data_IF_091416221075
#
_entry.id   IF_091416221075
#
_cell.length_a   1.000
_cell.length_b   1.000
_cell.length_c   1.000
_cell.angle_alpha   90.00
_cell.angle_beta   90.00
_cell.angle_gamma   90.00
#
_symmetry.space_group_name_H-M   'P 1'
#
loop_
_entity.id
_entity.type
_entity.pdbx_description
1 polymer ?
#
# COMPACT_ATOMS: atom_id res chain seq x y z
N UNK A 1 -7.17 -24.77 25.21
CA UNK A 1 -6.24 -25.47 24.50
C UNK A 1 -5.75 -24.20 23.43
N UNK A 2 -6.19 -24.57 22.20
CA UNK A 2 -6.10 -23.40 21.22
C UNK A 2 -7.11 -22.03 21.42
N UNK A 3 -8.27 -21.90 22.33
CA UNK A 3 -8.92 -20.74 22.03
C UNK A 3 -8.23 -19.69 23.17
N UNK A 4 -7.57 -20.77 24.13
CA UNK A 4 -6.70 -20.00 25.61
C UNK A 4 -5.77 -19.35 25.27
N UNK A 5 -4.34 -19.83 23.69
CA UNK A 5 -3.39 -19.89 23.32
C UNK A 5 -3.79 -18.31 22.34
N UNK A 6 -5.31 -18.91 21.41
CA UNK A 6 -5.49 -17.37 20.98
C UNK A 6 -5.84 -16.32 21.20
N UNK A 7 -6.37 -16.41 22.67
CA UNK A 7 -6.63 -15.27 23.52
C UNK A 7 -5.47 -14.60 23.67
N UNK A 8 -4.44 -15.75 24.22
CA UNK A 8 -3.42 -14.83 25.17
C UNK A 8 -2.37 -14.09 23.54
N UNK A 9 -2.75 -14.83 22.00
CA UNK A 9 -2.28 -14.12 21.25
C UNK A 9 -2.61 -12.53 20.94
N UNK A 10 -4.12 -12.83 21.09
CA UNK A 10 -4.83 -11.78 20.74
C UNK A 10 -4.51 -10.83 21.74
N UNK A 11 -4.02 -10.58 22.42
CA UNK A 11 -4.27 -9.76 23.74
C UNK A 11 -2.58 -8.59 23.26
N UNK A 12 -2.15 -9.41 23.02
CA UNK A 12 -0.45 -8.78 22.22
C UNK A 12 -0.54 -8.46 20.97
N UNK A 13 -1.56 -8.83 19.87
CA UNK A 13 -1.93 -8.73 18.55
C UNK A 13 -2.17 -7.49 18.75
N UNK A 14 -3.77 -7.12 19.28
CA UNK A 14 -4.77 -5.90 18.91
C UNK A 14 -4.36 -4.62 19.56
N UNK A 15 -3.26 -4.95 20.70
CA UNK A 15 -3.00 -4.10 21.39
C UNK A 15 -1.71 -3.19 20.86
N UNK A 16 -1.29 -3.70 19.42
CA UNK A 16 0.05 -3.33 18.56
C UNK A 16 -0.46 -1.80 17.91
N UNK A 17 0.47 -1.16 17.38
CA UNK A 17 0.47 0.41 16.76
C UNK A 17 0.35 0.27 15.07
N UNK A 18 -0.33 -0.96 14.62
CA UNK A 18 0.35 -1.36 13.51
C UNK A 18 -1.32 -2.08 12.83
N UNK A 19 -1.42 -1.97 11.91
CA UNK A 19 -2.94 -2.27 11.40
C UNK A 19 -2.51 -3.91 11.00
N UNK A 20 -4.20 -4.72 11.80
CA UNK A 20 -3.88 -5.85 11.89
C UNK A 20 -4.64 -6.70 11.15
N UNK A 21 -4.02 -7.27 11.12
CA UNK A 21 -4.55 -8.71 9.40
C UNK A 21 -4.39 -9.94 9.71
N UNK A 22 -5.25 -10.67 10.27
CA UNK A 22 -5.37 -12.33 10.71
C UNK A 22 -5.43 -13.62 9.41
N UNK A 23 -5.26 -13.76 9.02
CA UNK A 23 -5.71 -14.98 7.91
C UNK A 23 -4.97 -16.39 8.19
N UNK A 24 -6.05 -17.28 7.48
CA UNK A 24 -5.75 -18.60 7.82
C UNK A 24 -6.90 -20.02 8.10
N UNK A 25 -6.65 -21.02 7.36
CA UNK A 25 -7.46 -22.27 7.74
C UNK A 25 -7.39 -22.32 9.50
N UNK A 26 -8.63 -21.96 10.08
CA UNK A 26 -8.77 -22.25 11.86
C UNK A 26 -9.66 -23.26 11.81
N UNK A 27 -10.01 -24.40 10.80
CA UNK A 27 -10.79 -25.69 11.10
C UNK A 27 -11.72 -25.22 12.20
N UNK A 28 -12.56 -24.15 12.27
CA UNK A 28 -13.78 -24.16 12.68
C UNK A 28 -15.11 -24.02 12.04
N UNK A 29 -15.95 -24.86 12.19
CA UNK A 29 -16.95 -24.77 11.31
C UNK A 29 -17.42 -23.82 11.70
N UNK A 30 -17.30 -21.69 11.34
CA UNK A 30 -18.02 -20.71 11.97
C UNK A 30 -19.12 -20.52 11.59
N UNK A 31 -19.86 -21.16 10.31
CA UNK A 31 -21.10 -20.92 9.94
C UNK A 31 -22.51 -22.00 10.40
N UNK A 32 -21.71 -22.98 10.97
CA UNK A 32 -22.30 -23.74 12.25
C UNK A 32 -22.91 -23.05 13.53
N UNK A 33 -24.00 -22.79 13.38
CA UNK A 33 -24.63 -21.98 14.89
C UNK A 33 -24.99 -23.00 15.71
N UNK A 34 -24.94 -24.35 15.53
CA UNK A 34 -25.29 -25.21 16.69
C UNK A 34 -23.88 -25.42 17.45
N UNK A 35 -22.40 -25.33 16.42
CA UNK A 35 -21.17 -25.40 16.81
C UNK A 35 -21.42 -24.33 18.37
N UNK A 36 -21.23 -25.13 19.69
CA UNK A 36 -20.83 -24.55 20.54
C UNK A 36 -19.28 -24.06 20.81
N UNK A 37 -18.12 -24.51 20.20
CA UNK A 37 -17.24 -24.30 19.93
C UNK A 37 -16.65 -22.89 18.61
N UNK A 38 -17.73 -22.74 17.41
CA UNK A 38 -17.81 -22.03 17.08
C UNK A 38 -17.92 -20.98 17.41
N UNK A 39 -19.30 -21.06 18.42
CA UNK A 39 -19.87 -19.64 18.80
C UNK A 39 -18.53 -19.05 20.12
N UNK A 40 -17.90 -19.97 20.75
CA UNK A 40 -16.84 -20.04 21.85
C UNK A 40 -15.61 -18.78 20.92
N UNK A 41 -15.29 -19.42 19.53
CA UNK A 41 -14.39 -18.81 18.69
C UNK A 41 -15.03 -17.14 18.04
N UNK A 42 -15.99 -17.36 18.26
CA UNK A 42 -16.75 -15.78 17.40
C UNK A 42 -16.90 -14.85 18.51
N UNK A 43 -17.47 -15.36 19.75
CA UNK A 43 -17.63 -14.51 20.91
C UNK A 43 -16.18 -13.93 21.30
N UNK A 44 -14.85 -14.74 21.09
CA UNK A 44 -13.44 -14.86 21.53
C UNK A 44 -13.66 -13.41 20.39
N UNK A 45 -13.13 -13.28 19.56
CA UNK A 45 -12.99 -12.76 18.36
C UNK A 45 -13.85 -11.46 17.92
N UNK A 46 -15.28 -11.43 18.73
CA UNK A 46 -15.95 -10.63 19.28
C UNK A 46 -15.50 -9.11 20.48
N UNK A 47 -15.15 -10.08 21.30
CA UNK A 47 -14.61 -9.34 22.45
C UNK A 47 -12.92 -8.43 22.13
N UNK A 48 -12.62 -8.86 21.63
CA UNK A 48 -10.97 -7.96 20.49
C UNK A 48 -11.57 -7.07 19.60
N UNK A 49 -12.89 -6.84 19.03
CA UNK A 49 -13.83 -6.32 18.41
C UNK A 49 -12.75 -5.86 16.75
N UNK A 50 -12.49 -7.63 17.09
CA UNK A 50 -12.28 -8.18 15.31
C UNK A 50 -13.43 -8.19 14.72
N UNK A 51 -13.51 -8.11 13.31
CA UNK A 51 -14.46 -7.74 12.10
C UNK A 51 -13.47 -9.33 11.28
N UNK A 52 -14.80 -10.55 11.03
CA UNK A 52 -14.76 -11.21 10.55
C UNK A 52 -15.00 -11.02 8.63
N UNK A 53 -14.31 -11.48 7.90
CA UNK A 53 -14.92 -10.83 6.16
C UNK A 53 -15.32 -12.19 5.57
N UNK A 54 -15.12 -13.14 5.42
CA UNK A 54 -15.65 -14.30 5.13
C UNK A 54 -17.10 -14.67 5.23
N UNK A 55 -17.94 -14.47 4.04
CA UNK A 55 -18.92 -14.92 3.88
C UNK A 55 -19.72 -15.91 3.49
N UNK A 56 -18.60 -16.96 2.44
CA UNK A 56 -19.02 -17.95 1.66
C UNK A 56 -18.14 -19.48 2.30
N UNK A 57 -18.89 -20.00 1.70
CA UNK A 57 -18.03 -21.61 1.95
C UNK A 57 -16.73 -21.92 1.38
N UNK A 58 -15.34 -21.72 2.02
CA UNK A 58 -14.31 -21.83 1.88
C UNK A 58 -13.84 -23.46 1.45
N UNK A 59 -14.59 -24.27 1.72
CA UNK A 59 -14.35 -25.35 2.19
C UNK A 59 -15.80 -26.48 0.76
N UNK A 60 -14.36 -27.74 0.05
CA UNK A 60 -15.63 -28.55 -0.73
C UNK A 60 -16.71 -28.93 -0.09
N UNK A 61 -17.01 -29.41 1.49
CA UNK A 61 -17.80 -29.66 2.36
C UNK A 61 -19.15 -28.70 2.26
N UNK A 62 -18.71 -27.52 1.80
CA UNK A 62 -19.93 -26.25 2.57
C UNK A 62 -19.52 -25.55 3.84
N UNK A 63 -18.64 -25.96 4.27
CA UNK A 63 -17.86 -24.88 5.49
C UNK A 63 -17.27 -23.72 4.96
N UNK A 64 -17.18 -22.95 6.37
CA UNK A 64 -16.29 -21.40 6.63
C UNK A 64 -14.96 -22.23 6.94
N UNK A 65 -13.94 -22.44 6.86
CA UNK A 65 -12.78 -22.59 7.74
C UNK A 65 -11.25 -21.50 7.37
N UNK A 66 -11.61 -20.92 6.14
CA UNK A 66 -10.52 -20.44 5.95
C UNK A 66 -10.80 -19.21 6.59
N UNK A 67 -10.70 -17.99 7.30
CA UNK A 67 -11.20 -16.58 7.78
C UNK A 67 -10.08 -15.49 7.80
N UNK A 68 -10.61 -14.67 7.64
CA UNK A 68 -10.01 -13.30 7.26
C UNK A 68 -10.82 -12.31 8.67
N UNK A 69 -10.02 -11.83 9.15
CA UNK A 69 -10.19 -10.83 10.64
C UNK A 69 -9.28 -9.10 10.41
N UNK A 70 -10.07 -8.62 10.05
CA UNK A 70 -9.06 -7.30 11.19
C UNK A 70 -9.94 -6.62 12.46
N UNK A 71 -9.21 -5.88 13.05
CA UNK A 71 -9.62 -4.82 13.74
C UNK A 71 -11.05 -4.41 13.19
N UNK A 72 -12.25 -3.96 13.76
CA UNK A 72 -12.95 -3.31 13.40
C UNK A 72 -12.57 -1.72 13.24
N UNK A 73 -11.64 -1.36 13.97
CA UNK A 73 -11.22 0.22 13.31
C UNK A 73 -10.13 0.76 12.32
N UNK A 74 -9.67 -0.82 11.81
CA UNK A 74 -8.86 -0.80 10.52
C UNK A 74 -9.79 -1.10 9.11
N UNK A 75 -9.84 0.24 8.72
CA UNK A 75 -10.36 0.43 7.26
C UNK A 75 -9.68 0.11 6.37
N UNK A 76 -9.02 -0.85 6.25
CA UNK A 76 -8.49 -1.45 5.01
C UNK A 76 -8.94 -2.17 4.31
N UNK A 77 -9.40 -3.31 4.50
CA UNK A 77 -10.22 -4.29 3.29
C UNK A 77 -11.24 -3.96 3.35
N UNK A 78 -11.65 -3.49 1.80
CA UNK A 78 -12.77 -2.96 1.52
C UNK A 78 -13.96 -4.42 1.01
N UNK A 79 -13.42 -5.59 0.36
CA UNK A 79 -14.27 -6.51 -0.23
C UNK A 79 -13.53 -7.82 -0.08
N UNK A 80 -13.94 -9.29 0.75
CA UNK A 80 -13.60 -10.10 1.06
C UNK A 80 -14.68 -11.90 -0.08
N UNK A 81 -13.90 -12.29 -1.20
CA UNK A 81 -15.12 -12.92 -1.82
C UNK A 81 -14.17 -14.22 -1.90
N UNK A 82 -14.93 -15.34 -1.94
CA UNK A 82 -14.24 -16.97 -1.79
C UNK A 82 -14.52 -16.99 -4.02
N UNK A 83 -13.31 -17.67 -4.17
CA UNK A 83 -12.81 -17.95 -5.80
C UNK A 83 -13.25 -19.30 -5.85
N UNK A 84 -13.10 -19.25 -6.88
CA UNK A 84 -13.44 -20.89 -7.65
C UNK A 84 -12.25 -22.07 -6.84
N UNK A 85 -12.84 -23.24 -7.09
CA UNK A 85 -11.65 -24.42 -5.97
C UNK A 85 -10.69 -24.89 -7.22
N UNK A 86 -9.50 -24.38 -6.23
CA UNK A 86 -8.32 -24.72 -6.30
C UNK A 86 -7.59 -26.06 -5.74
N UNK A 87 -8.39 -26.31 -4.57
CA UNK A 87 -8.36 -27.96 -4.07
C UNK A 87 -9.46 -28.19 -3.51
N UNK A 88 -10.04 -29.16 -2.60
CA UNK A 88 -11.12 -29.10 -1.07
C UNK A 88 -11.24 -27.66 -0.57
N UNK A 89 -9.90 -27.34 -1.10
CA UNK A 89 -10.08 -25.52 -0.37
C UNK A 89 -10.16 -24.83 -1.61
N UNK A 90 -11.08 -23.68 -1.01
CA UNK A 90 -11.21 -22.31 -2.38
C UNK A 90 -10.59 -20.83 -1.60
N UNK A 91 -9.92 -20.60 -2.72
CA UNK A 91 -8.74 -19.15 -2.69
C UNK A 91 -9.96 -18.34 -1.65
N UNK A 92 -9.69 -17.66 -0.72
CA UNK A 92 -10.45 -16.43 -0.33
C UNK A 92 -9.59 -15.10 -0.57
N UNK A 93 -10.08 -14.30 -1.66
CA UNK A 93 -9.54 -13.12 -1.81
C UNK A 93 -9.83 -11.67 -1.51
N UNK A 94 -9.28 -11.42 -0.73
CA UNK A 94 -9.78 -10.04 -0.28
C UNK A 94 -8.94 -8.51 -0.85
N UNK A 95 -9.36 -7.30 -1.07
CA UNK A 95 -8.97 -6.44 -1.92
C UNK A 95 -8.89 -5.52 -0.29
N UNK A 96 -7.44 -5.42 -0.25
CA UNK A 96 -6.92 -4.68 0.46
C UNK A 96 -6.26 -3.32 0.08
N UNK A 97 -7.18 -1.81 0.47
CA UNK A 97 -6.49 -0.76 0.42
C UNK A 97 -5.70 -0.09 1.18
N UNK A 98 -4.13 -0.76 0.99
CA UNK A 98 -3.54 -0.17 1.56
C UNK A 98 -3.20 1.45 1.68
N UNK A 99 -3.59 2.29 2.78
CA UNK A 99 -3.71 3.73 3.25
C UNK A 99 -1.78 3.79 2.76
N UNK A 100 -1.91 4.13 1.67
CA UNK A 100 0.31 4.51 0.98
C UNK A 100 0.29 6.16 2.08
N UNK A 101 1.43 6.11 1.79
CA UNK A 101 1.83 7.38 2.49
C UNK A 101 1.65 8.38 1.56
N UNK A 102 1.26 9.92 2.25
CA UNK A 102 0.21 11.10 1.40
C UNK A 102 1.59 11.82 1.61
N UNK A 103 2.58 12.57 0.51
CA UNK A 103 3.10 13.40 0.49
C UNK A 103 2.35 15.15 0.31
N UNK A 104 1.80 16.23 0.93
CA UNK A 104 1.65 16.83 0.28
C UNK A 104 2.70 18.38 -0.10
N UNK A 105 2.56 18.91 -1.11
CA UNK A 105 3.71 19.46 -1.89
C UNK A 105 3.20 20.79 -2.50
N UNK A 106 3.43 22.12 -1.19
CA UNK A 106 2.99 23.40 -1.79
C UNK A 106 4.44 24.02 -2.94
N UNK A 107 3.52 24.06 -4.02
CA UNK A 107 4.50 24.82 -4.82
C UNK A 107 3.37 26.09 -5.59
N UNK A 108 4.30 26.52 -6.53
CA UNK A 108 4.02 28.20 -7.49
C UNK A 108 4.32 27.66 -8.92
N UNK A 109 3.19 27.83 -9.85
CA UNK A 109 3.57 27.92 -10.93
C UNK A 109 4.23 28.97 -11.63
N UNK A 110 4.97 29.47 -11.06
CA UNK A 110 5.78 30.46 -11.82
C UNK A 110 6.47 30.47 -12.50
N UNK A 111 6.84 29.48 -13.42
CA UNK A 111 6.81 29.10 -15.07
C UNK A 111 5.46 29.56 -16.09
N UNK A 112 4.59 29.73 -15.54
CA UNK A 112 3.73 30.40 -16.13
C UNK A 112 2.97 31.55 -15.95
N UNK A 113 3.72 32.56 -15.06
CA UNK A 113 3.29 33.86 -15.27
C UNK A 113 4.32 34.02 -16.63
N UNK A 114 2.39 35.26 -16.83
CA UNK A 114 2.88 36.32 -17.74
C UNK A 114 3.23 37.46 -17.54
N UNK A 115 4.62 37.40 -17.70
CA UNK A 115 5.57 38.67 -17.63
C UNK A 115 5.19 39.70 -17.76
N UNK A 116 4.58 40.04 -19.61
CA UNK A 116 4.27 41.49 -19.53
C UNK A 116 2.78 42.31 -18.73
N UNK A 117 2.10 41.14 -17.68
CA UNK A 117 1.18 41.80 -17.36
C UNK A 117 1.72 41.57 -16.14
N UNK A 118 2.87 40.95 -15.10
CA UNK A 118 3.20 41.17 -14.01
C UNK A 118 4.12 41.91 -13.68
N UNK A 119 5.01 42.61 -15.12
CA UNK A 119 5.67 43.85 -15.26
C UNK A 119 5.05 45.14 -14.72
N UNK A 120 3.42 44.97 -15.30
CA UNK A 120 2.62 46.21 -15.84
C UNK A 120 2.12 46.02 -13.95
N UNK A 121 1.56 45.01 -13.25
CA UNK A 121 1.27 45.08 -12.14
C UNK A 121 2.00 46.07 -10.70
N UNK A 122 3.45 45.26 -11.68
CA UNK A 122 4.77 45.40 -10.30
C UNK A 122 5.35 47.15 -10.39
N UNK A 123 5.34 47.73 -11.67
CA UNK A 123 4.95 49.21 -11.69
C UNK A 123 4.17 49.81 -11.56
N UNK A 124 3.31 49.13 -10.78
CA UNK A 124 1.71 49.90 -10.73
C UNK A 124 1.75 49.86 -9.03
N UNK A 125 2.72 49.12 -8.84
CA UNK A 125 2.60 49.06 -7.28
C UNK A 125 3.06 50.71 -6.25
N UNK A 126 2.24 50.93 -4.95
CA UNK A 126 2.16 51.58 -4.18
C UNK A 126 4.30 52.07 -3.97
N UNK A 127 5.00 51.16 -3.79
CA UNK A 127 6.74 50.89 -3.30
C UNK A 127 7.24 52.13 -4.84
N UNK A 128 6.46 51.96 -5.68
CA UNK A 128 7.23 52.36 -6.67
C UNK A 128 6.46 53.86 -7.31
N UNK A 129 5.26 54.44 -7.15
CA UNK A 129 4.39 55.50 -7.39
C UNK A 129 4.04 56.42 -6.31
N UNK A 130 4.51 55.83 -4.89
CA UNK A 130 3.88 56.64 -3.60
C UNK A 130 4.42 56.16 -2.17
N UNK A 131 6.00 55.90 -2.21
CA UNK A 131 6.51 54.99 -1.46
C UNK A 131 6.16 55.86 0.20
N UNK A 132 5.66 55.22 1.48
CA UNK A 132 5.52 55.66 2.49
C UNK A 132 6.92 56.60 2.71
N UNK A 133 7.00 57.40 3.84
CA UNK A 133 7.95 58.29 3.75
C UNK A 133 8.55 57.75 5.55
N UNK A 134 7.35 56.53 6.08
CA UNK A 134 7.46 56.05 7.60
C UNK A 134 8.35 54.48 6.96
N UNK A 135 9.81 54.27 7.79
CA UNK A 135 10.13 52.76 6.81
C UNK A 135 9.63 51.48 7.21
N UNK A 136 8.51 51.48 8.32
CA UNK A 136 8.03 49.88 9.08
C UNK A 136 6.20 50.37 7.38
N UNK A 137 5.82 51.12 7.57
CA UNK A 137 5.05 51.18 6.74
C UNK A 137 5.56 50.81 5.01
N UNK A 138 6.46 51.66 5.00
CA UNK A 138 7.15 51.28 3.42
C UNK A 138 7.84 49.34 3.30
N UNK A 139 8.11 49.33 4.35
CA UNK A 139 8.61 47.54 4.42
C UNK A 139 6.90 46.63 4.32
N UNK A 140 5.98 47.47 4.77
CA UNK A 140 4.71 46.55 4.32
C UNK A 140 4.33 46.96 2.82
N UNK A 141 4.68 47.95 2.53
CA UNK A 141 3.92 48.34 1.08
C UNK A 141 4.85 47.31 0.52
N UNK A 142 6.01 46.99 0.59
CA UNK A 142 6.69 46.06 -0.49
C UNK A 142 6.68 44.80 0.04
N UNK A 143 6.42 44.08 1.36
CA UNK A 143 6.18 42.62 0.99
C UNK A 143 5.00 42.51 1.15
N UNK A 144 3.99 42.78 1.13
CA UNK A 144 2.42 42.71 0.97
C UNK A 144 2.30 42.87 -0.45
N UNK A 145 2.83 44.23 -0.71
CA UNK A 145 2.66 44.55 -2.20
C UNK A 145 3.06 43.49 -3.63
N UNK A 146 4.26 42.83 -2.91
CA UNK A 146 4.83 42.07 -3.90
C UNK A 146 3.89 40.32 -3.40
N UNK A 147 4.18 40.15 -2.68
CA UNK A 147 3.08 38.70 -2.34
C UNK A 147 1.81 38.91 -2.82
N UNK A 148 1.02 39.77 -2.75
CA UNK A 148 -0.14 39.91 -3.40
C UNK A 148 -0.24 39.77 -5.19
N UNK A 149 0.92 40.58 -5.51
CA UNK A 149 1.08 40.53 -6.87
C UNK A 149 1.31 39.00 -7.32
N UNK A 150 2.74 38.57 -6.46
CA UNK A 150 3.11 36.53 -6.73
C UNK A 150 1.79 35.95 -6.76
N UNK A 151 0.87 36.19 -5.45
CA UNK A 151 -0.33 35.59 -5.45
C UNK A 151 -1.43 35.57 -6.58
N UNK A 152 -1.56 36.56 -7.25
CA UNK A 152 -2.06 36.79 -7.96
C UNK A 152 -1.88 36.01 -9.49
N UNK A 153 -0.47 36.40 -9.58
CA UNK A 153 -0.22 35.44 -11.44
C UNK A 153 0.29 34.10 -11.23
N UNK A 154 1.29 33.82 -9.47
CA UNK A 154 1.18 32.39 -9.50
C UNK A 154 0.69 31.93 -8.19
N UNK A 155 -0.66 31.87 -7.55
CA UNK A 155 -1.02 31.22 -6.37
C UNK A 155 -0.44 30.10 -5.97
N UNK A 156 -0.26 30.18 -4.65
CA UNK A 156 0.38 28.96 -3.80
C UNK A 156 -0.48 27.61 -4.04
N UNK A 157 -0.37 26.89 -4.73
CA UNK A 157 -1.11 24.94 -4.97
C UNK A 157 -0.76 24.32 -4.23
N UNK A 158 -1.26 23.85 -3.50
CA UNK A 158 -1.34 22.89 -2.58
C UNK A 158 -1.72 20.96 -3.42
N UNK A 159 -0.51 20.26 -3.93
CA UNK A 159 -1.17 19.04 -4.27
C UNK A 159 -0.46 17.75 -3.27
N UNK A 160 -1.63 17.13 -2.96
CA UNK A 160 -1.10 15.19 -2.35
C UNK A 160 -0.96 14.59 -3.50
N UNK A 161 0.48 14.02 -2.72
CA UNK A 161 0.29 13.00 -3.99
C UNK A 161 0.43 11.34 -3.09
N UNK A 162 0.21 10.44 -3.56
CA UNK A 162 0.27 8.69 -2.80
C UNK A 162 2.31 8.72 -3.45
N UNK A 163 3.16 8.57 -2.12
CA UNK A 163 4.19 7.79 -2.15
C UNK A 163 4.47 6.77 -2.96
N UNK A 164 5.30 6.36 -3.89
CA UNK A 164 5.32 5.13 -4.35
C UNK A 164 7.12 4.75 -3.85
N UNK A 165 7.25 4.04 -2.91
CA UNK A 165 8.47 3.51 -2.62
C UNK A 165 9.04 2.86 -4.18
N UNK A 166 10.14 3.42 -4.37
CA UNK A 166 10.86 2.67 -5.77
C UNK A 166 10.74 1.35 -5.61
N UNK A 167 10.77 0.35 -6.49
CA UNK A 167 10.59 -0.87 -6.85
C UNK A 167 11.82 -1.41 -7.84
N UNK A 168 12.85 -1.47 -7.00
CA UNK A 168 14.19 -1.36 -8.30
C UNK A 168 14.01 -3.24 -9.46
N UNK A 169 13.49 -3.82 -8.75
CA UNK A 169 13.10 -5.05 -9.42
C UNK A 169 11.73 -4.47 -10.60
N UNK A 170 10.93 -3.66 -10.55
CA UNK A 170 10.04 -3.18 -11.78
C UNK A 170 10.53 -2.82 -13.00
N UNK A 171 10.76 -3.60 -13.73
CA UNK A 171 11.15 -3.69 -14.93
C UNK A 171 10.40 -4.28 -16.31
N UNK A 172 10.05 -3.85 -17.38
CA UNK A 172 9.59 -4.39 -18.41
C UNK A 172 10.10 -5.76 -18.81
N UNK A 173 11.02 -6.41 -18.58
CA UNK A 173 10.58 -7.77 -18.81
C UNK A 173 9.95 -8.64 -17.50
N UNK A 174 9.71 -8.45 -16.40
CA UNK A 174 9.37 -8.73 -15.38
C UNK A 174 7.65 -8.59 -15.90
N UNK A 175 7.22 -7.34 -16.59
CA UNK A 175 5.74 -6.97 -16.62
C UNK A 175 5.30 -8.17 -17.71
N UNK A 176 6.43 -8.47 -18.79
CA UNK A 176 6.15 -9.00 -19.99
C UNK A 176 6.09 -10.44 -19.69
N UNK A 177 6.96 -10.91 -18.99
CA UNK A 177 6.61 -11.86 -18.50
C UNK A 177 5.50 -12.31 -17.06
N UNK A 178 5.15 -11.50 -16.78
CA UNK A 178 3.36 -11.31 -16.01
C UNK A 178 2.51 -11.62 -16.79
N UNK A 179 2.73 -10.38 -17.76
CA UNK A 179 1.41 -10.69 -19.07
C UNK A 179 1.21 -12.45 -19.51
N UNK A 180 2.26 -13.04 -20.14
CA UNK A 180 2.24 -14.28 -20.55
C UNK A 180 1.87 -14.92 -19.32
N UNK A 181 2.35 -15.05 -18.34
CA UNK A 181 2.14 -15.98 -17.49
C UNK A 181 -0.08 -16.13 -17.06
N UNK A 182 -0.32 -14.76 -16.85
CA UNK A 182 -1.96 -14.22 -16.63
C UNK A 182 -2.45 -15.03 -18.22
N UNK A 183 -1.99 -14.53 -19.32
CA UNK A 183 -2.24 -15.26 -20.77
C UNK A 183 -2.43 -16.73 -20.88
N UNK A 184 -1.38 -17.35 -20.63
CA UNK A 184 -1.49 -19.18 -20.33
C UNK A 184 -2.55 -19.47 -19.40
N UNK A 185 -2.20 -18.52 -17.54
CA UNK A 185 -3.50 -18.90 -17.37
C UNK A 185 -5.02 -18.62 -17.34
N UNK A 186 -5.47 -17.60 -18.16
CA UNK A 186 -6.34 -17.44 -18.93
C UNK A 186 -7.23 -18.39 -19.90
N UNK A 187 -6.01 -18.88 -20.57
CA UNK A 187 -6.07 -19.76 -21.59
C UNK A 187 -6.51 -21.15 -20.84
N UNK A 188 -5.87 -22.00 -19.82
CA UNK A 188 -6.14 -23.34 -19.16
C UNK A 188 -6.95 -22.95 -18.35
N UNK A 189 -7.44 -22.06 -17.72
CA UNK A 189 -9.38 -21.30 -17.43
C UNK A 189 -10.42 -21.88 -18.43
N UNK A 190 -10.09 -21.40 -19.43
CA UNK A 190 -11.30 -21.62 -20.42
C UNK A 190 -11.22 -23.07 -21.33
N UNK A 191 -9.54 -23.80 -21.35
CA UNK A 191 -9.88 -25.32 -22.20
C UNK A 191 -9.66 -26.24 -21.07
N UNK A 192 -9.27 -26.20 -19.81
CA UNK A 192 -9.27 -27.39 -18.87
C UNK A 192 -8.40 -28.32 -19.51
N UNK A 193 -7.15 -28.18 -20.53
CA UNK A 193 -6.31 -29.04 -20.90
C UNK A 193 -5.26 -29.28 -19.96
N UNK A 194 -5.06 -30.11 -19.42
CA UNK A 194 -3.07 -31.05 -19.25
C UNK A 194 -1.89 -29.75 -20.02
N UNK A 195 -1.93 -29.93 -20.79
CA UNK A 195 -0.99 -28.81 -22.01
C UNK A 195 -0.90 -27.80 -21.23
N UNK A 196 -2.06 -27.02 -21.84
CA UNK A 196 -2.39 -25.27 -20.99
C UNK A 196 -1.86 -25.65 -19.28
N UNK A 197 -2.22 -26.43 -18.84
CA UNK A 197 -1.84 -26.16 -17.39
C UNK A 197 -0.84 -26.58 -17.22
N UNK A 198 0.24 -27.08 -17.99
CA UNK A 198 1.61 -27.04 -18.11
C UNK A 198 2.13 -25.94 -18.69
N UNK A 199 2.04 -25.60 -19.68
CA UNK A 199 1.98 -24.41 -19.75
C UNK A 199 2.16 -22.90 -18.81
N UNK A 200 1.32 -22.86 -18.07
CA UNK A 200 1.12 -21.75 -17.31
C UNK A 200 1.63 -22.06 -15.94
N UNK A 201 2.21 -23.01 -15.61
CA UNK A 201 3.07 -23.56 -15.11
C UNK A 201 4.54 -23.32 -14.79
N UNK A 202 4.70 -23.69 -16.31
CA UNK A 202 6.15 -23.34 -16.67
C UNK A 202 6.16 -21.31 -17.15
N UNK A 203 5.21 -21.21 -17.22
CA UNK A 203 5.13 -19.25 -17.56
C UNK A 203 5.71 -18.59 -16.22
N UNK A 204 4.63 -19.37 -15.28
CA UNK A 204 5.15 -18.90 -13.60
C UNK A 204 6.58 -19.18 -13.15
N UNK A 205 6.79 -20.48 -13.46
CA UNK A 205 8.01 -20.53 -12.99
C UNK A 205 9.51 -19.60 -13.30
N UNK A 206 9.01 -19.57 -14.59
CA UNK A 206 9.81 -18.56 -15.53
C UNK A 206 9.65 -17.29 -14.78
N UNK A 207 8.45 -16.83 -14.83
CA UNK A 207 8.34 -15.42 -13.77
C UNK A 207 8.84 -15.46 -12.52
N UNK A 208 8.75 -16.19 -11.49
CA UNK A 208 9.35 -16.60 -10.46
C UNK A 208 11.26 -16.36 -10.38
N UNK A 209 11.45 -17.50 -11.15
CA UNK A 209 12.87 -16.87 -11.57
C UNK A 209 13.46 -15.79 -12.13
N UNK A 210 13.07 -14.76 -12.51
CA UNK A 210 13.07 -13.67 -13.09
C UNK A 210 13.27 -12.42 -12.13
N UNK A 211 12.18 -13.03 -11.37
CA UNK A 211 12.03 -11.48 -10.13
C UNK A 211 12.91 -11.86 -9.21
N UNK A 212 13.31 -13.35 -8.52
CA UNK A 212 14.33 -13.65 -8.03
C UNK A 212 16.08 -13.31 -8.20
N UNK A 213 16.29 -13.30 -9.59
CA UNK A 213 17.18 -12.71 -10.45
C UNK A 213 17.62 -11.25 -9.98
N UNK A 214 16.18 -11.08 -10.07
CA UNK A 214 16.70 -9.01 -10.27
C UNK A 214 16.53 -8.68 -9.21
N UNK A 215 15.82 -9.30 -7.91
CA UNK A 215 15.98 -8.82 -6.19
C UNK A 215 17.39 -9.37 -6.05
N UNK A 216 18.07 -10.77 -6.60
CA UNK A 216 19.65 -11.14 -6.26
C UNK A 216 20.04 -9.81 -6.89
N UNK A 217 20.46 -9.40 -8.06
CA UNK A 217 20.95 -8.51 -8.23
C UNK A 217 21.26 -7.50 -7.81
N UNK A 218 20.24 -6.98 -7.47
CA UNK A 218 19.96 -5.84 -6.98
C UNK A 218 20.44 -5.37 -5.36
N UNK A 219 20.45 -6.73 -4.52
CA UNK A 219 20.81 -6.60 -3.48
C UNK A 219 22.16 -7.18 -3.87
N UNK A 220 22.52 -7.70 -4.29
CA UNK A 220 24.36 -7.88 -4.95
C UNK A 220 25.04 -6.18 -5.43
N UNK A 221 24.61 -5.58 -6.24
CA UNK A 221 24.70 -4.49 -6.54
C UNK A 221 25.15 -3.70 -4.95
N UNK A 222 23.88 -3.36 -3.88
CA UNK A 222 23.85 -2.88 -2.72
C UNK A 222 24.91 -3.51 -1.60
N UNK A 223 25.26 -4.59 -1.70
CA UNK A 223 26.43 -4.87 -1.19
C UNK A 223 27.92 -4.85 -1.34
N UNK A 224 27.90 -4.50 -3.19
CA UNK A 224 29.29 -3.96 -3.57
C UNK A 224 29.39 -2.54 -3.81
N UNK A 225 28.41 -1.82 -3.29
CA UNK A 225 28.35 -0.62 -3.42
C UNK A 225 28.80 0.08 -2.13
N UNK A 226 28.62 -1.03 -0.74
CA UNK A 226 28.53 -0.94 0.62
C UNK A 226 30.07 -1.00 0.79
N UNK A 227 30.91 0.28 1.46
CA UNK A 227 32.45 0.41 1.48
C UNK A 227 32.84 0.00 2.92
N UNK A 228 31.83 -0.73 4.05
CA UNK A 228 32.59 -1.37 5.05
C UNK A 228 31.19 -2.29 5.53
N UNK A 229 31.77 -2.55 7.13
CA UNK A 229 30.39 -3.45 7.82
C UNK A 229 29.14 -2.19 8.27
N UNK A 230 29.24 -1.03 8.64
CA UNK A 230 28.28 -0.28 9.05
C UNK A 230 27.20 0.09 7.80
N UNK A 231 27.67 0.34 6.83
CA UNK A 231 27.06 0.62 5.31
C UNK A 231 26.21 -0.83 5.47
N UNK A 232 26.58 -2.20 5.26
CA UNK A 232 26.19 -3.27 5.16
C UNK A 232 25.25 -3.38 5.84
N UNK A 233 25.17 -3.32 7.15
CA UNK A 233 24.00 -3.43 8.46
C UNK A 233 23.08 -2.19 8.25
N UNK A 234 23.21 -1.30 7.70
CA UNK A 234 22.38 -0.06 7.11
C UNK A 234 21.16 -0.50 6.30
N UNK A 235 22.03 -1.35 5.04
CA UNK A 235 21.28 -1.84 3.75
C UNK A 235 20.21 -3.03 4.69
N UNK A 236 21.06 -3.25 5.26
CA UNK A 236 19.53 -5.10 6.14
C UNK A 236 18.90 -4.14 6.70
N UNK A 237 19.00 -3.15 7.58
CA UNK A 237 18.19 -2.61 8.76
C UNK A 237 16.86 -2.18 7.87
N UNK A 238 17.21 -1.40 6.95
CA UNK A 238 16.23 -0.67 6.20
C UNK A 238 15.60 -1.18 4.98
N UNK A 239 15.66 -3.05 5.19
CA UNK A 239 15.09 -3.42 4.56
C UNK A 239 13.92 -4.32 6.07
N UNK A 240 14.35 -4.46 7.22
CA UNK A 240 13.51 -4.78 7.94
C UNK A 240 12.65 -3.83 8.23
N UNK A 241 11.22 -4.35 8.40
CA UNK A 241 9.85 -3.97 8.90
C UNK A 241 10.12 -3.00 10.39
N UNK A 242 10.28 -2.05 10.24
CA UNK A 242 10.74 -1.64 11.92
C UNK A 242 9.13 -1.10 12.38
N UNK A 243 9.70 -1.11 13.74
CA UNK A 243 8.26 -0.90 14.50
C UNK A 243 7.61 0.46 14.31
N UNK A 244 9.02 1.34 14.08
CA UNK A 244 9.13 2.73 14.36
C UNK A 244 8.80 3.60 12.97
N UNK A 245 8.75 3.20 11.93
CA UNK A 245 8.39 3.97 10.65
C UNK A 245 7.78 3.28 9.56
N UNK A 246 6.58 3.90 9.67
CA UNK A 246 5.73 3.82 8.43
C UNK A 246 5.97 3.93 7.21
N UNK A 247 6.63 3.01 6.54
CA UNK A 247 6.99 2.49 5.13
C UNK A 247 6.67 1.24 5.15
N UNK A 248 5.58 1.07 4.60
CA UNK A 248 5.14 -0.36 3.91
C UNK A 248 5.83 -0.22 2.90
N UNK A 249 6.80 -1.05 2.32
CA UNK A 249 7.07 -2.02 1.02
C UNK A 249 6.14 -3.42 1.06
N UNK A 250 6.07 -3.59 -0.25
CA UNK A 250 5.20 -4.83 -0.43
C UNK A 250 3.73 -4.81 -0.14
N UNK A 251 3.17 -4.40 -1.48
CA UNK A 251 1.90 -5.14 -1.94
C UNK A 251 2.41 -4.99 -3.56
N UNK A 252 2.55 -6.86 -3.43
CA UNK A 252 2.26 -7.32 -4.67
C UNK A 252 0.78 -7.30 -5.16
N UNK A 253 0.72 -7.04 -6.46
CA UNK A 253 -0.23 -6.91 -7.35
C UNK A 253 -0.75 -7.59 -8.01
#
# INVERSE_FOLDING_TARGET
MFSDEFACLLESLVSAPVRLLIVGDFNFHVDDKSSHVARSFISLTDSFDLQQYVSDSTHSGGHTLDLVFSRAADDFISTCYVSDVISDHRAVQCVNQPLRPKETVEFRKTKSIDFNSFISELSSLPIVTGHSDDCESAVLQYNDGLSEVLNRHAPLIKRTFIVRPDNPWDNEMIHSASRRARRAERRWRVTGLTVDKELMNQTLLNLHTMINEAKASFLESKILESTGKKSLFRVVDSKKVSPRQTRSPFAFT
#
